data_IF_673293124833
#
_entry.id   IF_673293124833
#
_cell.length_a   1.000
_cell.length_b   1.000
_cell.length_c   1.000
_cell.angle_alpha   90.00
_cell.angle_beta   90.00
_cell.angle_gamma   90.00
#
_symmetry.space_group_name_H-M   'P 1'
#
loop_
_entity.id
_entity.type
_entity.pdbx_description
1 polymer ?
#
# COMPACT_ATOMS: atom_id res chain seq x y z
N UNK A 1 -0.80 1.85 13.78
CA UNK A 1 -1.06 1.09 15.51
C UNK A 1 -2.07 -0.06 15.81
N UNK A 2 -0.75 -0.98 16.29
CA UNK A 2 -1.73 -2.74 16.42
C UNK A 2 -2.57 -1.93 18.12
N UNK A 3 -4.06 -2.31 17.86
CA UNK A 3 -4.61 -1.83 19.39
C UNK A 3 -4.67 -3.23 20.20
N UNK A 4 -4.62 -3.12 21.26
CA UNK A 4 -4.98 -4.48 22.08
C UNK A 4 -4.10 -5.60 21.97
N UNK A 5 -2.55 -5.33 22.10
CA UNK A 5 -1.75 -6.66 21.83
C UNK A 5 -1.48 -7.57 22.82
N UNK A 6 -1.96 -9.12 22.68
CA UNK A 6 -1.61 -9.76 23.63
C UNK A 6 -0.56 -10.84 23.17
N UNK A 7 0.38 -10.92 23.93
CA UNK A 7 1.33 -12.44 23.94
C UNK A 7 0.54 -13.79 24.61
N UNK A 8 0.93 -14.23 23.21
CA UNK A 8 0.09 -15.77 23.47
C UNK A 8 1.33 -16.74 23.21
N UNK A 9 1.65 -17.97 24.08
CA UNK A 9 2.74 -19.15 23.76
C UNK A 9 1.83 -19.78 23.08
N UNK A 10 2.63 -20.10 21.87
CA UNK A 10 1.93 -21.39 21.02
C UNK A 10 3.20 -22.21 20.95
N UNK A 11 2.92 -23.75 20.41
CA UNK A 11 3.36 -24.44 19.71
C UNK A 11 3.38 -25.37 18.56
N UNK A 12 4.41 -25.14 17.44
CA UNK A 12 3.70 -25.48 15.96
C UNK A 12 3.89 -27.33 15.79
N UNK A 13 2.59 -27.44 15.14
CA UNK A 13 2.09 -28.14 15.51
C UNK A 13 3.13 -29.77 14.72
N UNK A 14 3.40 -29.21 13.47
CA UNK A 14 4.50 -30.14 12.92
C UNK A 14 5.59 -29.00 11.85
N UNK A 15 6.55 -29.96 10.93
CA UNK A 15 7.40 -28.97 10.03
C UNK A 15 6.61 -28.15 9.52
N UNK A 16 6.27 -26.83 9.86
CA UNK A 16 5.34 -25.56 9.15
C UNK A 16 5.91 -25.22 7.84
N UNK A 17 5.62 -24.35 6.55
CA UNK A 17 6.35 -23.15 5.91
C UNK A 17 6.06 -22.46 6.77
N UNK A 18 7.17 -21.59 6.41
CA UNK A 18 7.10 -19.91 6.96
C UNK A 18 6.01 -18.82 6.32
N UNK A 19 5.26 -19.48 5.81
CA UNK A 19 4.65 -18.87 4.23
C UNK A 19 3.38 -18.69 5.15
N UNK A 20 2.65 -20.27 5.55
CA UNK A 20 1.64 -20.73 5.92
C UNK A 20 1.75 -21.49 7.49
N UNK A 21 2.39 -21.04 8.25
CA UNK A 21 2.68 -21.90 9.60
C UNK A 21 1.30 -22.24 10.66
N UNK A 22 1.18 -23.56 10.86
CA UNK A 22 -0.10 -23.93 11.63
C UNK A 22 0.72 -24.02 13.09
N UNK A 23 -0.35 -23.07 13.94
CA UNK A 23 0.30 -23.27 15.57
C UNK A 23 -1.22 -23.47 16.16
N UNK A 24 -0.64 -24.45 17.63
CA UNK A 24 -1.27 -24.88 18.72
C UNK A 24 -1.35 -23.98 19.46
N UNK A 25 -2.23 -23.09 19.77
CA UNK A 25 -2.17 -22.15 21.02
C UNK A 25 -3.29 -22.61 21.85
N UNK A 26 -3.08 -22.57 23.52
CA UNK A 26 -4.01 -22.66 24.52
C UNK A 26 -4.51 -21.46 25.17
N UNK A 27 -5.49 -20.94 24.38
CA UNK A 27 -6.18 -19.43 25.17
C UNK A 27 -7.25 -19.24 24.37
N UNK A 28 -8.78 -18.92 24.91
CA UNK A 28 -9.74 -18.88 24.48
C UNK A 28 -9.58 -17.39 23.57
N UNK A 29 -8.81 -16.46 23.88
CA UNK A 29 -8.58 -15.18 23.76
C UNK A 29 -8.39 -15.04 22.22
N UNK A 30 -7.57 -15.82 21.58
CA UNK A 30 -7.83 -16.11 20.20
C UNK A 30 -8.71 -15.53 18.96
N UNK A 31 -9.85 -16.10 19.61
CA UNK A 31 -10.89 -15.77 18.76
C UNK A 31 -11.35 -14.57 18.07
N UNK A 32 -10.66 -13.18 19.30
CA UNK A 32 -10.90 -11.89 18.66
C UNK A 32 -9.43 -11.01 17.94
N UNK A 33 -8.56 -11.92 17.35
CA UNK A 33 -7.71 -11.19 16.78
C UNK A 33 -7.58 -11.70 15.37
N UNK A 34 -6.90 -11.12 13.98
CA UNK A 34 -7.30 -11.43 12.71
C UNK A 34 -5.90 -11.44 12.55
N UNK A 35 -4.87 -10.63 13.38
CA UNK A 35 -3.62 -10.68 12.61
C UNK A 35 -2.41 -10.88 13.86
N UNK A 36 -1.49 -11.37 13.64
CA UNK A 36 -0.33 -11.31 14.23
C UNK A 36 1.22 -11.44 14.21
N UNK A 37 2.18 -11.19 15.09
CA UNK A 37 3.62 -11.40 14.80
C UNK A 37 4.50 -12.51 15.17
N UNK A 38 4.61 -13.42 15.05
CA UNK A 38 5.52 -14.13 15.19
C UNK A 38 7.32 -14.02 15.32
N UNK A 39 7.23 -13.62 16.64
CA UNK A 39 9.03 -12.91 17.03
C UNK A 39 10.24 -14.36 16.29
N UNK A 40 9.98 -15.66 16.31
CA UNK A 40 10.76 -16.60 15.93
C UNK A 40 11.05 -16.57 14.31
N UNK A 41 10.02 -16.09 13.70
CA UNK A 41 10.13 -15.93 12.33
C UNK A 41 10.11 -14.72 11.81
N UNK A 42 9.85 -13.89 12.61
CA UNK A 42 10.39 -11.53 12.49
C UNK A 42 9.55 -11.67 11.03
N UNK A 43 8.24 -11.98 11.44
CA UNK A 43 7.57 -11.83 10.07
C UNK A 43 5.53 -11.60 10.94
N UNK A 44 5.13 -10.73 10.04
CA UNK A 44 3.72 -10.73 10.46
C UNK A 44 2.51 -11.17 9.69
N UNK A 45 1.37 -11.41 10.26
CA UNK A 45 0.81 -12.83 9.46
C UNK A 45 -0.39 -12.60 9.78
N UNK A 46 -1.88 -12.69 8.92
CA UNK A 46 -3.23 -12.82 8.62
C UNK A 46 -3.74 -13.88 9.47
N UNK A 47 -4.44 -14.19 10.51
CA UNK A 47 -5.30 -15.13 10.88
C UNK A 47 -5.97 -15.90 9.49
N UNK A 48 -5.70 -17.04 8.93
CA UNK A 48 -6.33 -17.66 7.96
C UNK A 48 -7.76 -18.18 8.05
N UNK A 49 -7.43 -19.19 9.57
CA UNK A 49 -8.33 -19.81 9.98
C UNK A 49 -8.15 -19.77 11.50
N UNK A 50 -8.92 -20.34 12.47
CA UNK A 50 -9.04 -20.82 13.68
C UNK A 50 -9.92 -22.14 13.98
N UNK A 51 -9.45 -23.22 14.26
CA UNK A 51 -10.22 -24.80 14.75
C UNK A 51 -9.84 -24.84 15.99
N UNK A 52 -11.28 -25.08 16.40
CA UNK A 52 -11.11 -25.83 18.20
C UNK A 52 -10.74 -27.65 17.83
N UNK A 53 -9.96 -27.87 18.83
CA UNK A 53 -9.44 -28.93 18.79
C UNK A 53 -10.47 -29.57 20.10
N UNK A 54 -10.04 -28.88 21.10
CA UNK A 54 -10.60 -29.02 22.58
C UNK A 54 -10.81 -28.08 22.98
N UNK A 55 -11.87 -28.15 24.48
CA UNK A 55 -12.02 -26.44 25.54
C UNK A 55 -10.53 -26.23 25.52
N UNK A 56 -10.38 -24.78 25.35
CA UNK A 56 -9.07 -23.98 25.48
C UNK A 56 -7.98 -24.02 24.46
N UNK A 57 -7.69 -25.60 23.55
CA UNK A 57 -7.15 -25.59 22.82
C UNK A 57 -7.50 -25.41 20.80
N UNK A 58 -7.08 -24.40 20.34
CA UNK A 58 -7.28 -23.96 19.31
C UNK A 58 -5.54 -24.16 18.00
N UNK A 59 -6.01 -24.70 17.36
CA UNK A 59 -4.98 -24.09 16.20
C UNK A 59 -5.36 -23.20 15.02
N UNK A 60 -4.20 -22.51 14.73
CA UNK A 60 -4.67 -21.35 13.75
C UNK A 60 -3.89 -21.71 12.82
N UNK A 61 -4.42 -21.71 11.60
CA UNK A 61 -3.78 -21.56 10.24
C UNK A 61 -3.22 -20.04 10.00
N UNK A 62 -2.08 -18.97 9.66
CA UNK A 62 -1.51 -17.89 9.28
C UNK A 62 -1.33 -17.95 7.91
N UNK A 63 -1.49 -16.98 7.41
CA UNK A 63 -0.75 -16.46 5.78
C UNK A 63 0.03 -15.15 5.87
N UNK A 64 1.48 -15.71 5.29
CA UNK A 64 2.61 -14.13 5.66
C UNK A 64 1.83 -12.81 5.30
N UNK A 65 2.02 -11.71 5.86
CA UNK A 65 1.34 -10.39 5.19
C UNK A 65 3.21 -10.16 4.41
N UNK A 66 3.70 -9.77 3.17
CA UNK A 66 4.93 -9.69 2.79
C UNK A 66 5.08 -8.03 2.96
N UNK A 67 4.19 -7.49 2.95
CA UNK A 67 4.31 -5.90 2.74
C UNK A 67 4.76 -5.69 3.76
N UNK A 68 4.12 -6.18 5.17
CA UNK A 68 4.33 -5.50 6.61
C UNK A 68 5.80 -6.04 7.07
N UNK A 69 5.89 -7.32 6.75
CA UNK A 69 7.15 -8.08 6.83
C UNK A 69 7.88 -7.48 6.59
N UNK A 70 8.23 -6.74 5.64
CA UNK A 70 9.09 -6.19 5.00
C UNK A 70 9.22 -4.52 4.37
N UNK A 71 8.44 -4.29 5.22
CA UNK A 71 7.84 -2.64 5.07
C UNK A 71 9.12 -1.98 5.28
N UNK A 72 10.28 -2.02 6.06
CA UNK A 72 11.65 -1.68 5.93
C UNK A 72 12.57 -1.41 4.68
N UNK A 73 12.51 -2.62 4.49
CA UNK A 73 13.27 -2.73 2.91
C UNK A 73 12.72 -2.25 1.35
N UNK A 74 11.51 -2.55 1.55
CA UNK A 74 10.36 -1.85 0.56
C UNK A 74 10.20 -0.38 0.70
N UNK A 75 10.30 0.30 2.09
CA UNK A 75 10.22 1.71 1.53
C UNK A 75 11.58 2.31 1.95
N UNK A 76 13.07 1.40 1.73
CA UNK A 76 14.22 1.66 1.34
C UNK A 76 14.61 2.04 -0.24
N UNK A 77 13.75 0.90 -0.90
CA UNK A 77 13.75 1.48 -2.15
C UNK A 77 13.61 2.49 -2.95
N UNK A 78 14.70 2.67 -4.32
CA UNK A 78 14.69 3.60 -5.06
C UNK A 78 13.56 3.19 -6.50
N UNK A 79 12.73 3.83 -6.12
CA UNK A 79 11.91 3.87 -7.71
C UNK A 79 11.65 5.27 -8.16
N UNK A 80 11.08 4.92 -9.30
CA UNK A 80 10.83 6.08 -10.04
C UNK A 80 9.25 6.30 -10.32
N UNK A 81 8.47 6.99 -9.57
CA UNK A 81 6.86 7.27 -9.30
C UNK A 81 6.49 8.12 -10.73
N UNK A 82 5.74 8.08 -11.84
CA UNK A 82 4.88 8.96 -12.51
C UNK A 82 3.64 8.88 -12.27
N UNK A 83 2.87 9.76 -12.68
CA UNK A 83 1.02 9.76 -12.62
C UNK A 83 1.13 10.63 -13.92
N UNK A 84 -0.87 10.18 -14.22
CA UNK A 84 -0.89 11.11 -15.30
C UNK A 84 -2.00 12.11 -14.47
N UNK A 85 -1.65 13.01 -15.33
CA UNK A 85 -2.95 13.95 -14.85
C UNK A 85 -4.08 14.27 -15.71
N UNK A 86 -4.20 13.27 -16.60
CA UNK A 86 -5.71 13.00 -17.14
C UNK A 86 -6.08 11.85 -17.80
N UNK A 87 -7.76 11.48 -18.09
CA UNK A 87 -7.98 10.20 -18.35
C UNK A 87 -7.56 10.40 -19.91
N UNK A 88 -7.41 11.01 -20.62
CA UNK A 88 -6.74 10.81 -22.01
C UNK A 88 -6.25 9.62 -22.39
N UNK A 89 -7.32 8.99 -23.86
CA UNK A 89 -6.81 8.29 -24.56
C UNK A 89 -5.88 8.16 -25.11
N UNK A 90 -4.82 7.20 -24.83
CA UNK A 90 -3.08 7.31 -25.17
C UNK A 90 -1.85 7.89 -24.67
N UNK A 91 -2.83 8.17 -22.95
CA UNK A 91 -1.84 8.78 -22.43
C UNK A 91 -1.44 7.17 -21.95
N UNK A 92 0.18 7.19 -21.65
CA UNK A 92 0.98 5.72 -20.79
C UNK A 92 1.11 5.69 -19.43
N UNK A 93 1.16 6.81 -18.83
CA UNK A 93 0.76 6.97 -17.38
C UNK A 93 -0.09 6.43 -16.27
N UNK A 94 0.27 5.73 -15.84
CA UNK A 94 -0.67 5.03 -14.40
C UNK A 94 -0.97 5.67 -13.28
N UNK A 95 -2.62 6.52 -13.29
CA UNK A 95 -2.99 7.29 -12.29
C UNK A 95 -3.58 6.19 -11.65
N UNK A 96 -2.76 5.63 -10.18
CA UNK A 96 -3.40 5.22 -9.13
C UNK A 96 -4.25 5.51 -8.18
N UNK A 97 -4.26 7.32 -8.52
CA UNK A 97 -5.18 8.03 -7.20
C UNK A 97 -4.23 8.09 -5.98
N UNK A 98 -2.97 7.75 -6.07
CA UNK A 98 -2.14 8.01 -4.95
C UNK A 98 -1.26 8.95 -4.76
N UNK A 99 -1.13 9.72 -5.83
CA UNK A 99 -0.58 10.94 -6.11
C UNK A 99 -1.23 11.82 -6.17
N UNK A 100 -1.13 13.21 -5.63
CA UNK A 100 -1.68 14.39 -6.06
C UNK A 100 -0.62 15.34 -6.81
N UNK A 101 -0.91 15.20 -8.38
CA UNK A 101 -0.18 16.74 -9.21
C UNK A 101 -1.36 17.87 -8.98
N UNK A 102 -0.24 19.00 -8.73
CA UNK A 102 -1.09 20.19 -9.03
C UNK A 102 -0.94 20.40 -10.56
N UNK A 103 -1.36 20.59 -10.93
CA UNK A 103 -0.89 21.67 -12.27
C UNK A 103 -1.14 23.14 -12.14
N UNK A 104 0.00 24.16 -12.00
CA UNK A 104 -0.32 24.98 -11.91
C UNK A 104 0.16 25.81 -13.65
N UNK A 105 -1.48 26.50 -13.52
CA UNK A 105 -1.73 26.95 -14.92
C UNK A 105 -1.69 28.57 -14.86
N UNK A 106 -0.89 28.93 -15.06
CA UNK A 106 0.27 30.46 -15.37
C UNK A 106 -0.64 31.53 -16.75
N UNK A 107 -1.77 32.24 -16.10
CA UNK A 107 -2.50 33.24 -17.49
C UNK A 107 -1.97 34.57 -16.98
N UNK A 108 -1.15 34.72 -18.06
CA UNK A 108 -0.94 36.20 -18.66
C UNK A 108 -1.50 37.16 -19.88
N UNK A 109 -2.19 37.91 -19.11
CA UNK A 109 -3.20 38.91 -20.42
C UNK A 109 -2.41 39.82 -20.32
N UNK A 110 -1.99 40.47 -21.26
CA UNK A 110 -1.52 41.46 -22.36
C UNK A 110 -2.57 42.70 -22.74
N UNK A 111 -2.72 43.87 -22.06
CA UNK A 111 -4.12 44.52 -23.11
C UNK A 111 -2.67 45.49 -23.97
N UNK A 112 -2.80 45.72 -25.43
CA UNK A 112 -2.19 46.36 -26.12
C UNK A 112 -3.07 47.95 -26.41
N UNK A 113 -2.86 48.88 -26.29
CA UNK A 113 -3.27 50.23 -25.95
C UNK A 113 -3.86 50.75 -27.26
N UNK A 114 -3.52 50.09 -28.84
CA UNK A 114 -3.53 50.05 -29.96
C UNK A 114 -4.29 49.28 -30.31
N UNK A 115 -4.56 48.17 -30.01
CA UNK A 115 -4.91 46.91 -30.63
C UNK A 115 -4.35 46.31 -31.55
N UNK A 116 -4.54 45.49 -32.85
CA UNK A 116 -4.06 44.88 -33.69
C UNK A 116 -4.46 45.71 -34.91
N UNK A 117 -3.34 45.91 -36.03
CA UNK A 117 -3.57 46.55 -37.40
C UNK A 117 -4.40 45.60 -38.48
N UNK A 118 -5.26 45.93 -39.05
CA UNK A 118 -6.59 45.28 -39.57
C UNK A 118 -5.39 44.24 -40.97
N UNK A 119 -4.61 44.65 -41.27
CA UNK A 119 -3.34 43.68 -41.81
C UNK A 119 -2.07 43.65 -40.94
N UNK A 120 -1.86 42.88 -39.82
CA UNK A 120 -1.05 42.12 -38.94
C UNK A 120 -0.61 41.11 -39.73
N UNK A 121 0.73 40.73 -39.58
CA UNK A 121 1.07 39.39 -39.54
C UNK A 121 1.28 38.58 -38.05
N UNK A 122 0.74 37.82 -37.76
CA UNK A 122 0.73 36.91 -36.64
C UNK A 122 1.77 36.11 -36.46
N UNK A 123 2.50 35.67 -35.73
CA UNK A 123 3.87 34.62 -35.14
C UNK A 123 3.60 33.92 -33.99
N UNK A 124 2.66 33.14 -33.68
CA UNK A 124 2.89 32.29 -32.25
C UNK A 124 4.38 31.67 -32.39
N UNK A 125 5.06 31.94 -30.89
CA UNK A 125 6.48 31.05 -30.83
C UNK A 125 5.68 30.61 -29.52
N UNK A 126 5.88 29.00 -29.69
CA UNK A 126 5.19 28.61 -28.02
C UNK A 126 6.97 27.85 -28.10
N UNK A 127 7.59 27.69 -26.42
CA UNK A 127 8.61 27.17 -26.04
C UNK A 127 7.92 26.00 -25.02
N UNK A 128 8.98 25.32 -25.74
CA UNK A 128 8.28 23.80 -24.37
C UNK A 128 9.48 23.56 -23.60
#
# INVERSE_FOLDING_TARGET
NLLNELSLSGTLRDSCNLIEPVINIQNESVIRYNYAYIPDFKRYYFIKKITSLRKGLWTIEFEVDPLMSFKGDILALQVVVDKQSSDSIGDEYIDDGSLVADNYTFKSVYNFNKGFNDHGEYILITAG
#
